data_IF_788936945393
#
_entry.id   IF_788936945393
#
_cell.length_a   1.000
_cell.length_b   1.000
_cell.length_c   1.000
_cell.angle_alpha   90.00
_cell.angle_beta   90.00
_cell.angle_gamma   90.00
#
_symmetry.space_group_name_H-M   'P 1'
#
loop_
_entity.id
_entity.type
_entity.pdbx_description
1 polymer ?
#
# COMPACT_ATOMS: atom_id res chain seq x y z
N UNK A 1 19.05 14.66 10.12
CA UNK A 1 18.41 13.79 11.11
C UNK A 1 17.40 13.30 9.33
N UNK A 2 17.35 12.09 9.21
CA UNK A 2 16.48 11.23 8.65
C UNK A 2 15.22 12.10 8.44
N UNK A 3 14.44 12.20 7.80
CA UNK A 3 13.35 12.62 7.65
C UNK A 3 12.56 11.18 8.63
N UNK A 4 11.13 11.06 9.56
CA UNK A 4 11.59 10.01 9.83
C UNK A 4 10.19 8.68 9.61
N UNK A 5 10.35 8.92 8.03
CA UNK A 5 9.79 7.75 7.79
C UNK A 5 10.90 7.29 6.77
N UNK A 6 12.14 7.50 6.51
CA UNK A 6 13.24 6.94 6.10
C UNK A 6 14.14 5.95 6.72
N UNK A 7 14.31 4.78 6.20
CA UNK A 7 15.28 3.85 6.77
C UNK A 7 14.26 2.98 6.52
N UNK A 8 15.05 1.27 7.31
CA UNK A 8 15.07 -0.13 7.09
C UNK A 8 13.63 -0.62 8.25
N UNK A 9 12.55 -1.26 7.74
CA UNK A 9 11.78 -1.34 8.89
C UNK A 9 11.58 -2.65 8.93
N UNK A 10 11.04 -3.21 9.99
CA UNK A 10 10.42 -4.54 10.30
C UNK A 10 9.08 -4.47 11.15
N UNK A 11 8.16 -5.23 10.62
CA UNK A 11 6.50 -4.93 11.27
C UNK A 11 6.90 -5.76 12.45
N UNK A 12 6.64 -5.29 13.78
CA UNK A 12 6.27 -5.97 14.99
C UNK A 12 5.48 -6.93 15.04
N UNK A 13 5.01 -7.87 14.85
CA UNK A 13 3.59 -8.51 14.68
C UNK A 13 2.83 -8.63 16.37
N UNK A 14 3.97 -8.51 17.24
CA UNK A 14 3.04 -9.39 18.87
C UNK A 14 2.58 -8.21 18.79
N UNK A 15 3.10 -6.81 18.48
CA UNK A 15 1.80 -5.10 19.11
C UNK A 15 0.95 -4.89 17.59
N UNK A 16 1.29 -5.44 16.67
CA UNK A 16 0.53 -5.23 15.77
C UNK A 16 -0.92 -6.29 15.76
N UNK A 17 -1.88 -5.06 15.08
CA UNK A 17 -3.48 -5.82 15.15
C UNK A 17 -3.98 -5.39 13.82
N UNK A 18 -4.74 -6.82 13.59
CA UNK A 18 -5.87 -6.76 12.57
C UNK A 18 -7.08 -7.52 12.32
N UNK A 19 -8.00 -6.58 12.89
CA UNK A 19 -9.27 -6.89 12.69
C UNK A 19 -10.01 -7.24 11.71
N UNK A 20 -10.12 -8.41 11.07
CA UNK A 20 -11.38 -8.63 9.91
C UNK A 20 -12.31 -9.59 10.00
N UNK A 21 -13.20 -8.72 9.25
CA UNK A 21 -14.49 -9.56 9.36
C UNK A 21 -14.94 -10.77 8.82
N UNK A 22 -13.80 -11.49 8.28
CA UNK A 22 -13.52 -12.91 7.80
C UNK A 22 -11.82 -13.32 8.35
N UNK A 23 -11.70 -14.29 8.33
CA UNK A 23 -10.28 -15.09 8.28
C UNK A 23 -9.42 -14.55 6.56
N UNK A 24 -8.34 -13.58 6.51
CA UNK A 24 -7.73 -14.31 5.17
C UNK A 24 -7.36 -15.42 5.01
N UNK A 25 -7.48 -15.47 3.59
CA UNK A 25 -6.95 -16.77 2.88
C UNK A 25 -5.66 -16.51 3.08
N UNK A 26 -4.87 -17.94 3.62
CA UNK A 26 -3.03 -17.79 3.39
C UNK A 26 -2.19 -17.24 2.09
N UNK A 27 -2.96 -17.35 0.87
CA UNK A 27 -2.62 -16.50 -0.01
C UNK A 27 -2.75 -15.08 0.19
N UNK A 28 -3.71 -14.58 0.46
CA UNK A 28 -3.72 -13.31 1.28
C UNK A 28 -2.77 -12.71 1.52
N UNK A 29 -2.49 -13.43 3.14
CA UNK A 29 -1.59 -13.68 4.15
C UNK A 29 0.00 -13.36 3.48
N UNK A 30 0.46 -14.79 2.98
CA UNK A 30 1.76 -14.76 2.24
C UNK A 30 1.81 -13.21 1.18
N UNK A 31 1.12 -12.58 0.78
CA UNK A 31 1.18 -11.74 -0.03
C UNK A 31 1.50 -10.76 0.60
N UNK A 32 0.79 -9.79 1.31
CA UNK A 32 0.76 -9.08 2.31
C UNK A 32 2.16 -8.79 3.32
N UNK A 33 2.61 -10.67 3.69
CA UNK A 33 3.73 -10.61 4.45
C UNK A 33 5.12 -10.11 3.13
N UNK A 34 5.01 -10.75 2.28
CA UNK A 34 6.11 -10.45 1.13
C UNK A 34 6.31 -8.95 1.04
N UNK A 35 5.11 -8.39 1.20
CA UNK A 35 5.16 -7.18 0.78
C UNK A 35 5.26 -5.41 1.99
N UNK A 36 4.85 -6.35 3.25
CA UNK A 36 4.92 -5.74 4.24
C UNK A 36 5.60 -5.88 5.42
N UNK A 37 6.37 -6.72 5.63
CA UNK A 37 7.02 -7.52 6.93
C UNK A 37 8.38 -6.84 7.24
N UNK A 38 8.68 -6.91 5.85
CA UNK A 38 10.27 -5.98 6.09
C UNK A 38 10.32 -5.17 4.80
N UNK A 39 10.49 -3.73 4.71
CA UNK A 39 10.43 -2.61 4.26
C UNK A 39 11.32 -1.62 4.28
N UNK A 40 12.69 -1.17 3.28
CA UNK A 40 12.89 0.27 3.17
C UNK A 40 12.43 1.00 2.55
N UNK A 41 12.20 2.50 3.07
CA UNK A 41 11.74 3.53 2.73
C UNK A 41 12.59 4.75 2.89
N UNK A 42 11.78 5.39 1.70
CA UNK A 42 12.37 7.09 1.74
C UNK A 42 11.64 7.81 1.30
N UNK A 43 11.87 8.92 1.99
CA UNK A 43 11.17 10.00 2.02
C UNK A 43 11.67 11.10 1.06
N UNK A 44 11.44 11.53 -0.01
CA UNK A 44 12.45 12.52 -1.22
C UNK A 44 11.46 13.20 -1.97
N UNK A 45 11.70 14.51 -2.47
CA UNK A 45 11.00 15.29 -3.14
C UNK A 45 9.58 14.91 -3.41
N UNK A 46 8.75 15.00 -1.83
CA UNK A 46 7.69 15.05 -2.57
C UNK A 46 6.91 13.23 -3.08
N UNK A 47 8.08 12.47 -2.40
CA UNK A 47 7.58 11.01 -3.09
C UNK A 47 7.79 9.82 -2.00
N UNK A 48 7.33 9.04 -1.43
CA UNK A 48 7.37 8.07 -0.34
C UNK A 48 7.93 6.84 -1.49
N UNK A 49 9.03 6.39 -1.36
CA UNK A 49 9.93 4.94 -1.96
C UNK A 49 9.60 4.19 -1.15
N UNK A 50 9.25 2.83 -1.32
CA UNK A 50 8.91 1.51 -0.88
C UNK A 50 9.46 0.84 -1.72
N UNK A 51 9.98 -0.43 -0.90
CA UNK A 51 10.52 -1.60 -1.39
C UNK A 51 10.57 -3.02 -0.26
N UNK A 52 9.90 -4.09 -0.46
CA UNK A 52 10.06 -4.70 0.75
C UNK A 52 11.87 -5.61 0.46
N UNK A 53 12.06 -6.05 1.42
CA UNK A 53 13.44 -6.79 1.68
C UNK A 53 13.58 -8.31 1.06
N UNK A 54 12.36 -8.67 0.86
CA UNK A 54 12.05 -9.55 0.20
C UNK A 54 12.35 -9.95 -1.61
N UNK A 55 11.76 -9.19 -2.07
CA UNK A 55 11.74 -8.49 -3.24
C UNK A 55 11.70 -10.06 -4.09
N UNK A 56 10.10 -10.76 -4.00
CA UNK A 56 10.19 -11.79 -4.42
C UNK A 56 10.02 -11.41 -5.96
N UNK A 57 9.87 -10.56 -6.33
CA UNK A 57 10.09 -10.07 -7.88
C UNK A 57 11.47 -8.82 -8.32
N UNK A 58 12.72 -9.09 -9.22
CA UNK A 58 13.41 -8.06 -9.11
C UNK A 58 12.75 -6.57 -9.61
N UNK A 59 12.24 -5.81 -9.07
CA UNK A 59 12.08 -4.70 -9.06
C UNK A 59 12.56 -3.23 -9.12
N UNK A 60 12.57 -2.08 -9.23
CA UNK A 60 12.75 -0.92 -8.64
C UNK A 60 11.55 -0.85 -7.45
N UNK A 61 11.63 0.49 -6.55
CA UNK A 61 10.58 0.29 -5.41
C UNK A 61 9.80 1.17 -6.13
N UNK A 62 8.43 1.01 -5.32
CA UNK A 62 7.29 1.32 -5.62
C UNK A 62 7.35 2.86 -5.31
N UNK A 63 7.35 4.02 -6.05
CA UNK A 63 7.48 5.31 -6.07
C UNK A 63 5.84 6.04 -5.82
N UNK A 64 5.22 6.18 -4.32
CA UNK A 64 3.93 6.78 -4.39
C UNK A 64 4.50 8.97 -4.35
N UNK A 65 3.90 9.00 -5.29
CA UNK A 65 3.57 10.45 -5.41
C UNK A 65 2.55 10.97 -4.65
N UNK A 66 2.95 12.36 -3.27
CA UNK A 66 2.19 12.46 -2.34
C UNK A 66 1.74 14.08 -3.03
N UNK A 67 1.31 14.17 -3.64
CA UNK A 67 0.43 15.73 -4.28
C UNK A 67 -1.24 15.12 -4.34
N UNK A 68 -1.69 14.59 -3.77
CA UNK A 68 -2.70 14.77 -3.55
C UNK A 68 -3.78 13.76 -4.92
N UNK A 69 -3.01 13.77 -5.94
CA UNK A 69 -3.70 13.47 -7.33
C UNK A 69 -4.01 12.00 -7.17
N UNK A 70 -4.47 11.41 -8.08
CA UNK A 70 -4.74 9.81 -8.93
C UNK A 70 -3.49 9.65 -9.73
N UNK A 71 -2.15 8.72 -8.90
CA UNK A 71 -1.54 7.52 -10.11
C UNK A 71 -1.61 6.47 -10.43
N UNK A 72 -0.84 5.91 -11.01
CA UNK A 72 -0.67 4.25 -11.20
C UNK A 72 0.59 3.59 -11.29
N UNK A 73 0.79 2.84 -9.92
CA UNK A 73 1.87 1.90 -9.76
C UNK A 73 1.68 1.17 -10.75
N UNK A 74 3.19 0.53 -11.01
CA UNK A 74 3.41 -0.42 -11.90
C UNK A 74 3.61 -1.61 -11.18
N UNK A 75 3.84 -1.53 -9.83
CA UNK A 75 4.56 -2.76 -9.61
C UNK A 75 4.41 -2.94 -7.74
N UNK A 76 4.01 -3.33 -6.98
CA UNK A 76 4.00 -3.59 -5.32
C UNK A 76 5.50 -3.30 -4.58
N UNK A 77 5.57 -3.04 -3.54
CA UNK A 77 6.75 -3.32 -2.99
C UNK A 77 7.77 -4.44 -2.85
N UNK A 78 6.88 -5.67 -3.45
CA UNK A 78 7.65 -6.82 -3.37
C UNK A 78 7.92 -7.15 -4.57
N UNK A 79 7.76 -6.50 -5.72
CA UNK A 79 7.83 -6.55 -7.47
C UNK A 79 6.78 -7.20 -8.09
N UNK A 80 5.32 -7.56 -7.01
CA UNK A 80 4.49 -8.02 -7.84
C UNK A 80 3.98 -6.88 -9.07
N UNK A 81 3.78 -7.42 -9.95
CA UNK A 81 2.88 -6.84 -11.11
C UNK A 81 1.41 -5.95 -10.87
N UNK A 82 1.07 -4.89 -10.99
CA UNK A 82 -0.52 -4.32 -10.55
C UNK A 82 -1.35 -4.35 -11.61
N UNK A 83 -0.82 -4.78 -13.07
CA UNK A 83 -1.40 -5.01 -13.96
C UNK A 83 -1.74 -6.25 -14.55
N UNK A 84 -2.93 -6.99 -13.93
CA UNK A 84 -3.58 -8.67 -13.58
C UNK A 84 -4.54 -8.56 -15.03
N UNK A 85 -4.98 -9.79 -15.55
CA UNK A 85 -5.95 -9.97 -16.65
C UNK A 85 -7.61 -9.77 -15.64
N UNK A 86 -7.09 -9.99 -14.16
CA UNK A 86 -8.50 -10.30 -13.47
C UNK A 86 -8.81 -9.01 -12.48
N UNK A 87 -7.75 -8.55 -11.82
CA UNK A 87 -7.78 -7.74 -11.33
C UNK A 87 -6.38 -6.52 -11.74
N UNK A 88 -6.83 -5.24 -11.72
CA UNK A 88 -6.34 -4.58 -11.93
C UNK A 88 -6.09 -3.71 -10.33
N UNK A 89 -4.88 -3.50 -10.54
CA UNK A 89 -4.10 -3.09 -9.34
C UNK A 89 -3.31 -1.74 -9.22
N UNK A 90 -2.98 -1.04 -8.19
CA UNK A 90 -1.97 0.24 -8.17
C UNK A 90 -2.14 1.68 -8.79
N UNK A 91 -4.23 1.79 -8.76
CA UNK A 91 -4.32 3.07 -8.64
C UNK A 91 -4.13 3.31 -7.13
N UNK A 92 -4.32 4.71 -7.14
CA UNK A 92 -3.44 5.33 -5.66
C UNK A 92 -3.66 6.36 -5.41
N UNK A 93 -3.73 7.08 -4.32
CA UNK A 93 -3.65 8.77 -4.04
C UNK A 93 -3.03 8.36 -2.93
N UNK A 94 -1.92 9.63 -3.27
CA UNK A 94 -0.41 9.94 -1.93
C UNK A 94 -0.62 10.98 -1.39
N UNK A 95 -0.73 11.88 -0.07
CA UNK A 95 -0.67 13.08 0.80
C UNK A 95 0.46 12.83 1.88
N UNK A 96 1.19 14.04 1.68
CA UNK A 96 2.07 14.44 3.07
C UNK A 96 1.19 15.39 3.68
N UNK A 97 1.00 15.10 5.37
CA UNK A 97 0.43 15.70 6.02
C UNK A 97 1.05 16.00 7.03
N UNK A 98 1.90 17.13 6.91
CA UNK A 98 3.46 17.63 8.09
C UNK A 98 4.22 16.53 7.48
N UNK A 99 4.21 15.33 8.91
CA UNK A 99 5.54 14.49 9.35
C UNK A 99 4.61 13.18 8.14
N UNK A 100 3.38 12.84 8.81
CA UNK A 100 2.15 11.59 8.65
C UNK A 100 2.47 11.62 6.50
N UNK A 101 1.98 10.74 6.23
CA UNK A 101 1.44 10.10 5.40
C UNK A 101 0.62 9.27 4.68
N UNK A 102 -0.23 10.03 4.00
CA UNK A 102 -1.69 8.93 3.81
C UNK A 102 -1.22 8.49 2.90
N UNK A 103 -1.88 7.00 2.25
CA UNK A 103 -2.31 6.44 0.95
C UNK A 103 -3.69 5.80 1.10
N UNK A 104 -3.93 5.74 -0.20
CA UNK A 104 -5.48 5.24 0.04
C UNK A 104 -4.77 4.10 -2.05
N UNK A 105 -4.87 3.45 -1.82
CA UNK A 105 -4.51 2.41 -3.06
C UNK A 105 -5.79 1.65 -3.10
N UNK A 106 -6.35 1.35 -4.83
CA UNK A 106 -7.47 1.04 -5.20
C UNK A 106 -7.01 -0.57 -5.87
N UNK A 107 -7.98 -1.29 -6.14
CA UNK A 107 -7.90 -2.37 -6.61
C UNK A 107 -9.29 -2.52 -7.42
N UNK A 108 -9.48 -3.21 -8.51
CA UNK A 108 -10.60 -3.88 -9.39
C UNK A 108 -10.80 -4.82 -9.50
N UNK A 109 -11.31 -6.20 -9.43
CA UNK A 109 -11.63 -7.44 -9.58
C UNK A 109 -13.16 -7.54 -10.64
N UNK A 110 -12.68 -7.63 -11.66
CA UNK A 110 -13.59 -7.93 -12.99
C UNK A 110 -14.59 -8.75 -12.84
N UNK A 111 -13.79 -10.03 -12.41
CA UNK A 111 -14.64 -11.38 -12.06
C UNK A 111 -15.45 -11.04 -10.50
N UNK A 112 -15.05 -10.13 -9.90
CA UNK A 112 -15.77 -10.59 -8.71
C UNK A 112 -17.35 -9.40 -8.82
N UNK A 113 -16.48 -8.41 -9.83
CA UNK A 113 -17.71 -7.11 -9.69
C UNK A 113 -17.70 -6.71 -8.81
N UNK A 114 -16.30 -6.25 -8.29
CA UNK A 114 -16.12 -5.73 -6.89
C UNK A 114 -14.78 -4.75 -6.94
N UNK A 115 -14.95 -3.97 -6.22
CA UNK A 115 -13.43 -2.97 -5.75
C UNK A 115 -13.11 -2.65 -4.52
N UNK A 116 -11.76 -2.96 -4.28
CA UNK A 116 -11.36 -2.68 -2.84
C UNK A 116 -10.86 -1.35 -2.98
N UNK A 117 -10.37 -0.89 -1.70
CA UNK A 117 -9.15 0.39 -1.21
C UNK A 117 -8.74 0.31 -0.07
N UNK A 118 -7.46 0.14 0.04
CA UNK A 118 -6.87 0.04 1.18
C UNK A 118 -6.69 1.82 1.66
N UNK A 119 -6.75 2.23 2.51
CA UNK A 119 -6.79 3.79 3.15
C UNK A 119 -5.49 3.24 4.24
N UNK A 120 -4.26 3.85 4.16
CA UNK A 120 -3.07 3.28 5.04
C UNK A 120 -2.30 4.95 5.57
N UNK A 121 -2.40 5.12 6.77
CA UNK A 121 -1.95 6.49 7.16
C UNK A 121 -0.42 6.11 8.08
N UNK A 122 0.04 6.66 7.62
CA UNK A 122 1.70 6.27 8.48
C UNK A 122 2.56 7.65 9.04
N UNK A 123 2.63 7.18 10.56
CA UNK A 123 2.93 8.41 11.17
C UNK A 123 4.55 7.93 11.61
N UNK A 124 5.35 9.19 11.67
CA UNK A 124 6.29 8.40 12.74
C UNK A 124 5.76 8.60 14.30
N UNK A 125 6.43 7.52 15.27
CA UNK A 125 6.20 7.30 16.51
C UNK A 125 7.12 7.55 17.40
N UNK A 126 8.10 8.35 17.90
CA UNK A 126 9.50 8.77 18.39
C UNK A 126 10.65 8.05 17.45
N UNK A 127 10.81 6.63 17.46
CA UNK A 127 11.77 5.73 16.57
C UNK A 127 10.97 4.66 16.39
N UNK A 128 9.92 4.85 16.06
CA UNK A 128 9.47 3.76 15.85
C UNK A 128 7.95 4.39 13.99
N UNK A 129 7.43 3.37 13.33
CA UNK A 129 6.54 3.95 12.49
C UNK A 129 5.36 3.08 12.87
N UNK A 130 4.30 4.06 12.85
CA UNK A 130 2.70 3.57 13.31
C UNK A 130 2.17 3.63 11.56
N UNK A 131 1.54 2.47 11.38
CA UNK A 131 0.32 2.19 10.16
C UNK A 131 -0.34 2.09 10.44
N UNK A 132 -1.85 2.99 10.59
CA UNK A 132 -2.99 2.39 10.68
C UNK A 132 -3.68 2.07 9.26
N UNK A 133 -4.48 1.38 9.05
CA UNK A 133 -4.96 1.00 7.88
C UNK A 133 -6.84 0.85 8.28
N UNK A 134 -7.51 1.20 7.37
CA UNK A 134 -8.98 0.57 6.67
C UNK A 134 -8.96 -0.15 5.44
N UNK A 135 -9.21 -1.22 4.83
CA UNK A 135 -9.41 -1.86 4.44
C UNK A 135 -11.19 -1.50 3.70
N UNK A 136 -11.77 -1.45 2.81
CA UNK A 136 -13.11 -1.19 2.11
C UNK A 136 -12.98 -1.76 1.00
N UNK A 137 -14.50 -2.61 0.93
CA UNK A 137 -14.89 -2.79 0.00
C UNK A 137 -16.01 -2.49 -0.86
N UNK A 138 -16.09 -2.14 -2.24
CA UNK A 138 -17.57 -1.63 -3.07
C UNK A 138 -18.04 -2.70 -4.31
N UNK A 139 -18.84 -3.12 -3.98
CA UNK A 139 -19.68 -3.98 -5.23
C UNK A 139 -19.95 -2.85 -6.37
N UNK A 140 -19.23 -3.16 -7.54
CA UNK A 140 -19.31 -2.62 -8.62
C UNK A 140 -19.47 -3.16 -9.88
N UNK A 141 -20.32 -3.07 -10.74
CA UNK A 141 -20.59 -3.48 -11.72
C UNK A 141 -19.64 -3.22 -12.82
N UNK A 142 -18.43 -3.87 -12.86
CA UNK A 142 -17.20 -3.49 -14.01
C UNK A 142 -17.22 -4.43 -14.78
N UNK A 143 -17.14 -3.49 -16.00
CA UNK A 143 -16.97 -3.59 -17.33
C UNK A 143 -15.76 -3.72 -17.34
N UNK A 144 -14.95 -4.74 -18.84
CA UNK A 144 -13.63 -4.62 -19.34
C UNK A 144 -12.78 -3.62 -19.79
N UNK A 145 -14.10 -2.39 -20.07
CA UNK A 145 -13.49 -1.06 -20.95
C UNK A 145 -12.80 -0.33 -19.71
N UNK A 146 -13.31 -0.74 -18.31
CA UNK A 146 -12.88 0.22 -17.42
C UNK A 146 -11.02 -0.02 -17.01
N UNK A 147 -10.48 -0.95 -17.45
CA UNK A 147 -9.19 -1.24 -17.36
C UNK A 147 -8.34 -0.08 -18.33
N UNK A 148 -8.96 0.29 -19.16
CA UNK A 148 -8.75 1.28 -20.28
C UNK A 148 -8.63 2.79 -19.60
N UNK A 149 -9.54 2.84 -18.58
CA UNK A 149 -9.83 4.30 -18.17
C UNK A 149 -8.51 4.67 -17.51
N UNK A 150 -8.79 6.58 -17.54
CA UNK A 150 -7.51 6.70 -16.39
C UNK A 150 -8.18 6.44 -14.39
N UNK A 151 -6.62 6.65 -14.10
CA UNK A 151 -6.90 6.13 -12.38
C UNK A 151 -8.32 7.15 -11.98
N UNK A 152 -8.12 8.12 -12.48
CA UNK A 152 -8.91 9.63 -11.84
C UNK A 152 -10.36 8.83 -11.87
N UNK A 153 -10.62 8.34 -13.13
CA UNK A 153 -11.86 8.16 -13.82
C UNK A 153 -12.32 6.74 -13.07
N UNK A 154 -11.46 6.15 -12.61
CA UNK A 154 -11.49 4.47 -12.10
C UNK A 154 -11.82 5.08 -10.23
N UNK A 155 -10.93 5.93 -9.94
CA UNK A 155 -11.10 6.32 -8.49
C UNK A 155 -12.49 6.66 -8.02
N UNK A 156 -12.79 7.58 -9.42
CA UNK A 156 -13.73 8.35 -9.23
C UNK A 156 -15.70 7.52 -9.00
N UNK A 157 -15.36 6.16 -9.08
CA UNK A 157 -16.42 4.86 -8.95
C UNK A 157 -16.65 5.15 -7.69
N UNK A 158 -15.55 5.32 -6.78
CA UNK A 158 -15.66 4.99 -4.99
C UNK A 158 -16.47 6.38 -4.11
N UNK A 159 -17.07 7.91 -5.49
CA UNK A 159 -17.66 8.45 -4.92
C UNK A 159 -18.98 8.44 -4.58
N UNK A 160 -19.63 7.58 -5.43
CA UNK A 160 -20.95 7.30 -5.60
C UNK A 160 -21.52 6.03 -4.12
N UNK A 161 -20.60 4.86 -4.20
CA UNK A 161 -21.13 3.73 -3.40
C UNK A 161 -21.25 3.71 -2.06
N UNK A 162 -21.99 2.89 -1.81
CA UNK A 162 -21.61 2.61 -0.21
C UNK A 162 -21.20 1.50 0.27
N UNK A 163 -19.74 1.57 0.46
CA UNK A 163 -18.71 0.20 0.91
C UNK A 163 -18.77 0.31 2.11
N UNK A 164 -18.54 -0.80 2.56
CA UNK A 164 -18.43 -1.95 3.22
C UNK A 164 -16.75 -2.10 3.99
N UNK A 165 -16.63 -2.02 5.20
CA UNK A 165 -15.50 -2.43 5.66
C UNK A 165 -15.10 -3.89 5.76
N UNK A 166 -14.20 -3.80 5.65
CA UNK A 166 -13.23 -5.78 5.48
C UNK A 166 -12.84 -6.07 6.48
N UNK A 167 -11.63 -4.76 6.53
CA UNK A 167 -10.56 -5.03 7.47
C UNK A 167 -10.14 -3.97 7.83
N UNK A 168 -9.20 -3.48 9.17
CA UNK A 168 -8.70 -2.15 9.80
C UNK A 168 -8.07 -3.00 10.81
N UNK A 169 -6.66 -2.18 10.98
CA UNK A 169 -5.97 -2.62 11.83
C UNK A 169 -4.82 -1.31 12.01
N UNK A 170 -3.56 -1.93 13.08
CA UNK A 170 -2.34 -1.15 12.75
C UNK A 170 -1.26 -1.99 12.71
N UNK A 171 -0.48 -1.68 12.12
CA UNK A 171 0.66 -2.42 11.98
C UNK A 171 1.87 -1.33 12.57
N UNK A 172 2.74 -2.07 13.49
CA UNK A 172 3.87 -1.34 13.94
C UNK A 172 4.98 -2.03 13.66
N UNK A 173 5.58 -0.55 13.36
CA UNK A 173 7.18 -0.96 12.71
C UNK A 173 8.21 -0.37 13.55
N UNK A 174 9.39 -1.38 13.89
CA UNK A 174 10.77 -1.17 14.50
C UNK A 174 11.89 -1.15 13.75
N UNK A 175 12.98 0.01 13.77
CA UNK A 175 13.80 -0.19 12.98
C UNK A 175 15.14 -1.12 12.82
N UNK A 176 14.90 -1.67 11.71
CA UNK A 176 16.05 -2.50 11.48
C UNK A 176 17.45 -2.31 12.20
N UNK A 177 17.94 -2.90 12.98
CA UNK A 177 19.22 -2.32 13.50
C UNK A 177 20.11 -2.81 12.64
N UNK A 178 21.16 -1.76 11.99
CA UNK A 178 21.78 -1.48 11.10
C UNK A 178 22.78 -2.73 10.87
N UNK A 179 22.50 -2.89 9.61
CA UNK A 179 22.80 -4.31 8.64
C UNK A 179 22.84 -3.46 7.35
N UNK A 180 23.37 -2.12 7.21
CA UNK A 180 23.58 -1.08 5.35
C UNK A 180 24.42 -2.38 4.77
N UNK A 181 23.98 -2.90 3.76
CA UNK A 181 24.89 -2.20 2.61
C UNK A 181 24.46 -1.19 1.88
N UNK A 182 24.85 -0.56 1.88
CA UNK A 182 25.02 0.69 1.43
C UNK A 182 24.74 0.67 0.05
N UNK A 183 23.77 1.18 -0.47
CA UNK A 183 23.51 1.58 -1.75
C UNK A 183 24.67 2.90 -2.49
N UNK A 184 25.80 1.76 -2.80
CA UNK A 184 26.54 2.32 -3.96
C UNK A 184 26.44 1.48 -5.23
N UNK A 185 26.01 2.20 -6.25
CA UNK A 185 26.10 2.34 -7.61
C UNK A 185 25.52 2.23 -8.37
#
# INVERSE_FOLDING_TARGET
GHPPLSGDWACDTTVSRLDCAHPPSVGALVRWATSLVRVRCALCDGRLLVQSAWRVYPSEPSAFELDGKPHVLRAWPNGEATLGSRVLEGDYVGRAIGADVDLVCYAFDFAAHSSSRVALRLRPDGTRVQCGFEWHRLALALTADVAAWSAADRIALWNDGTAVIVASGTLVYEPCADGSPSLHQ
#
